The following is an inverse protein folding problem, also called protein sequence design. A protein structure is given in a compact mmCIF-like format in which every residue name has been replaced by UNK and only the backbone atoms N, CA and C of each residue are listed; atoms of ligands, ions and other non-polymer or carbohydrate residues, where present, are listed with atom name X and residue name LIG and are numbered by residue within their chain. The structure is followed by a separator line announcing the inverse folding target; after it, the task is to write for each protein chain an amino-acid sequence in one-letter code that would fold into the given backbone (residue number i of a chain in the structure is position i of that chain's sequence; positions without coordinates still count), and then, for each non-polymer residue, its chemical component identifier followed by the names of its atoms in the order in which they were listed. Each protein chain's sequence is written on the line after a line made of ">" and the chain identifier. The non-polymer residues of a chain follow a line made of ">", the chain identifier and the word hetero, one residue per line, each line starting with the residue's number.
data_IF_692965301295
#
_entry.id   IF_692965301295
#
_cell.length_a   1.000
_cell.length_b   1.000
_cell.length_c   1.000
_cell.angle_alpha   90.00
_cell.angle_beta   90.00
_cell.angle_gamma   90.00
#
_symmetry.space_group_name_H-M   'P 1'
#
loop_
_entity.id
_entity.type
_entity.pdbx_description
1 polymer ?
#
# COMPACT_ATOMS: atom_id res chain seq x y z
N UNK A 1 -5.86 4.29 -18.37
CA UNK A 1 -4.30 4.35 -17.19
C UNK A 1 -3.97 2.47 -17.34
N UNK A 2 -2.56 2.38 -17.92
CA UNK A 2 -1.74 1.47 -18.21
C UNK A 2 -1.87 0.68 -17.21
N UNK A 3 -0.79 1.10 -15.76
CA UNK A 3 -0.11 0.80 -14.59
C UNK A 3 -0.44 2.19 -13.50
N UNK A 4 -0.75 1.30 -12.32
CA UNK A 4 -1.18 2.61 -10.98
C UNK A 4 -0.97 1.72 -9.97
N UNK A 5 -0.05 1.73 -8.47
CA UNK A 5 0.00 0.69 -7.80
C UNK A 5 0.34 1.65 -6.68
N UNK A 6 -0.12 0.76 -5.35
CA UNK A 6 0.22 1.19 -3.90
C UNK A 6 0.81 0.04 -3.15
N UNK A 7 1.92 0.56 -2.40
CA UNK A 7 2.55 -0.95 -1.66
C UNK A 7 2.05 -1.29 -0.42
N UNK A 8 2.16 -2.46 -0.14
CA UNK A 8 1.88 -3.08 1.65
C UNK A 8 2.70 -4.27 1.85
N UNK A 9 2.98 -4.40 3.35
CA UNK A 9 3.57 -5.45 3.83
C UNK A 9 2.47 -6.74 3.58
N UNK A 10 3.38 -8.30 3.10
CA UNK A 10 2.15 -9.39 3.52
C UNK A 10 1.74 -9.13 4.57
N UNK A 11 0.93 -10.24 5.02
CA UNK A 11 0.59 -10.32 6.24
C UNK A 11 1.63 -11.56 7.04
N UNK A 12 1.42 -12.05 8.39
CA UNK A 12 2.31 -12.03 9.48
C UNK A 12 2.61 -13.26 9.05
N UNK A 13 1.90 -14.24 8.71
CA UNK A 13 2.05 -16.06 8.39
C UNK A 13 3.13 -15.81 7.30
N UNK A 14 3.31 -15.18 6.08
CA UNK A 14 3.99 -14.89 5.08
C UNK A 14 5.39 -13.84 5.61
N UNK A 15 4.98 -12.90 6.74
CA UNK A 15 6.38 -12.32 7.21
C UNK A 15 7.54 -13.37 8.24
N UNK A 16 6.83 -14.43 9.04
CA UNK A 16 7.44 -15.16 9.44
C UNK A 16 8.29 -16.58 8.99
N UNK A 17 7.93 -16.31 7.72
CA UNK A 17 9.06 -17.67 6.86
C UNK A 17 10.59 -16.71 6.58
N UNK A 18 10.84 -15.33 7.33
CA UNK A 18 11.78 -14.78 6.54
C UNK A 18 12.45 -13.74 7.96
N UNK A 19 11.24 -13.58 8.82
CA UNK A 19 11.52 -12.74 10.18
C UNK A 19 11.13 -13.42 11.52
N UNK A 20 12.44 -13.45 12.05
CA UNK A 20 11.81 -13.69 13.99
C UNK A 20 11.22 -12.18 14.53
N UNK A 21 10.16 -12.49 15.72
CA UNK A 21 9.93 -11.33 16.57
C UNK A 21 10.78 -10.34 16.89
N UNK A 22 11.69 -10.37 16.59
CA UNK A 22 13.15 -9.01 17.14
C UNK A 22 13.15 -8.30 15.69
N UNK A 23 12.76 -8.64 14.93
CA UNK A 23 12.77 -8.24 13.45
C UNK A 23 11.44 -7.50 13.03
N UNK A 24 10.39 -7.39 14.03
CA UNK A 24 9.14 -6.73 13.87
C UNK A 24 9.52 -5.21 13.69
N UNK A 25 9.66 -4.52 12.91
CA UNK A 25 10.07 -3.22 13.13
C UNK A 25 10.11 -2.66 11.77
N UNK A 26 9.73 -2.32 11.15
CA UNK A 26 9.69 -2.02 9.65
C UNK A 26 10.49 -1.37 8.94
N UNK A 27 12.00 -0.81 10.02
CA UNK A 27 13.40 -0.31 10.07
C UNK A 27 14.47 -1.35 10.38
N UNK A 28 13.91 -2.46 10.93
CA UNK A 28 15.29 -3.88 11.08
C UNK A 28 15.79 -3.86 9.73
N UNK A 29 17.36 -4.44 9.95
CA UNK A 29 18.19 -5.13 9.29
C UNK A 29 16.95 -5.93 8.26
N UNK A 30 16.59 -6.75 8.44
CA UNK A 30 15.07 -7.87 7.75
C UNK A 30 14.29 -7.54 7.33
N UNK A 31 13.50 -5.96 7.41
CA UNK A 31 12.70 -5.80 6.31
C UNK A 31 13.22 -4.48 5.51
N UNK A 32 14.52 -3.99 5.81
CA UNK A 32 15.25 -3.18 4.93
C UNK A 32 15.54 -4.29 3.72
N UNK A 33 16.05 -5.43 4.11
CA UNK A 33 16.54 -6.10 2.81
C UNK A 33 15.60 -6.90 2.37
N UNK A 34 14.54 -6.75 2.59
CA UNK A 34 12.79 -6.96 1.60
C UNK A 34 12.44 -6.14 0.65
N UNK A 35 12.59 -4.83 1.72
CA UNK A 35 12.70 -3.84 0.93
C UNK A 35 13.19 -3.28 -0.32
N UNK A 36 12.41 -3.14 -1.29
CA UNK A 36 13.43 -2.86 -2.96
C UNK A 36 13.31 -1.86 -3.49
N UNK A 37 12.17 -1.10 -3.28
CA UNK A 37 11.76 0.20 -3.51
C UNK A 37 12.38 1.12 -2.46
N UNK A 38 13.39 2.12 -2.99
CA UNK A 38 14.15 3.39 -2.26
C UNK A 38 13.33 4.04 -1.51
N UNK A 39 11.57 4.37 -1.72
CA UNK A 39 10.86 4.82 -1.00
C UNK A 39 10.21 4.36 -0.16
N UNK A 40 9.79 3.00 -0.08
CA UNK A 40 8.79 1.90 0.53
C UNK A 40 8.26 2.03 1.76
N UNK A 41 8.66 1.77 2.69
CA UNK A 41 8.64 1.42 4.01
C UNK A 41 7.92 2.70 4.51
N UNK A 42 9.06 4.02 3.84
CA UNK A 42 8.73 5.48 4.71
C UNK A 42 6.96 5.87 3.78
N UNK A 43 7.16 5.37 2.43
CA UNK A 43 5.67 6.01 1.41
C UNK A 43 4.52 5.43 2.57
N UNK A 44 4.77 4.23 2.96
CA UNK A 44 3.71 3.30 3.92
C UNK A 44 3.30 4.20 4.85
N UNK A 45 4.28 4.31 5.80
CA UNK A 45 3.82 4.99 6.94
C UNK A 45 3.61 6.10 6.89
N UNK A 46 4.18 6.87 5.74
CA UNK A 46 3.54 8.53 5.94
C UNK A 46 1.63 8.49 5.40
N UNK A 47 1.28 7.56 4.36
CA UNK A 47 -0.04 7.52 3.82
C UNK A 47 -0.68 6.83 5.22
N UNK A 48 -0.29 6.30 5.53
CA UNK A 48 -0.98 5.91 7.27
C UNK A 48 -1.24 6.69 8.14
N UNK A 49 -0.36 7.48 8.36
CA UNK A 49 -0.23 8.75 9.31
C UNK A 49 -1.43 9.42 8.63
N UNK A 50 -1.91 9.79 7.25
CA UNK A 50 -2.69 10.59 6.90
C UNK A 50 -4.11 10.15 6.97
N UNK A 51 -4.25 8.94 6.44
CA UNK A 51 -5.56 8.09 6.48
C UNK A 51 -6.26 7.64 7.49
N UNK A 52 -5.35 7.04 8.76
CA UNK A 52 -5.27 5.90 9.66
C UNK A 52 -4.60 6.49 10.81
N UNK A 53 -5.27 6.07 12.22
CA UNK A 53 -4.39 5.57 13.49
C UNK A 53 -3.47 4.75 13.43
N UNK A 54 -1.91 5.18 13.30
CA UNK A 54 -0.60 4.21 13.39
C UNK A 54 -0.72 3.24 14.34
N UNK A 55 -1.52 1.82 14.15
CA UNK A 55 -0.55 1.21 15.34
C UNK A 55 0.29 0.63 15.74
N UNK A 56 0.41 0.53 17.44
CA UNK A 56 1.63 0.14 17.94
C UNK A 56 1.84 -0.91 17.72
N UNK A 57 1.13 -2.23 17.80
CA UNK A 57 1.28 -3.53 17.32
C UNK A 57 1.67 -4.03 15.86
N UNK A 58 3.03 -4.41 15.91
CA UNK A 58 3.20 -4.62 14.82
C UNK A 58 2.35 -5.67 13.50
N UNK A 59 1.44 -6.68 14.11
CA UNK A 59 0.98 -7.01 13.15
C UNK A 59 -0.34 -6.53 12.66
N UNK A 60 -0.66 -5.30 13.65
CA UNK A 60 -2.00 -4.70 13.47
C UNK A 60 -1.33 -3.59 12.09
N UNK A 61 -0.44 -3.34 12.80
CA UNK A 61 1.05 -2.16 11.28
C UNK A 61 0.63 -3.18 10.13
N UNK A 62 0.75 -3.91 9.83
CA UNK A 62 0.67 -5.00 8.63
C UNK A 62 -0.61 -5.12 7.85
N UNK A 63 -1.43 -5.46 9.00
CA UNK A 63 -2.95 -5.44 8.46
C UNK A 63 -3.73 -3.72 7.90
N UNK A 64 -3.60 -2.70 8.84
CA UNK A 64 -3.84 -1.63 8.49
C UNK A 64 -3.21 -1.06 7.20
N UNK A 65 -1.65 -1.59 6.62
CA UNK A 65 -1.24 -1.30 5.93
C UNK A 65 -1.68 -1.93 4.53
N UNK A 66 -2.22 -3.45 4.80
CA UNK A 66 -3.12 -3.87 3.50
C UNK A 66 -4.25 -3.24 3.75
N UNK A 67 -5.20 -2.33 4.17
CA UNK A 67 -6.57 -2.22 4.29
C UNK A 67 -5.88 -0.62 3.53
N UNK A 68 -4.85 0.56 3.65
CA UNK A 68 -4.03 1.25 3.41
C UNK A 68 -4.22 1.43 1.75
N UNK A 69 -3.75 0.40 1.24
CA UNK A 69 -3.35 0.37 0.02
C UNK A 69 -4.89 -0.49 -0.85
N UNK A 70 -5.57 -1.06 -0.10
CA UNK A 70 -6.79 -1.84 -0.49
C UNK A 70 -7.76 -0.19 -1.05
N UNK A 71 -7.92 0.57 -0.26
CA UNK A 71 -8.20 1.69 -0.42
C UNK A 71 -7.91 3.03 -1.23
N UNK A 72 -6.86 2.83 -1.24
CA UNK A 72 -5.88 3.68 -2.60
C UNK A 72 -6.22 3.14 -4.34
N UNK A 73 -6.16 1.63 -4.19
CA UNK A 73 -6.19 1.34 -5.50
C UNK A 73 -7.82 1.46 -5.55
N UNK A 74 -8.79 1.21 -4.86
CA UNK A 74 -10.47 1.45 -4.92
C UNK A 74 -10.63 2.57 -5.14
N UNK A 75 -9.81 3.56 -4.65
CA UNK A 75 -9.84 4.85 -5.05
C UNK A 75 -9.52 5.24 -6.63
N UNK A 76 -8.30 4.67 -6.73
CA UNK A 76 -8.08 5.07 -8.32
C UNK A 76 -8.95 4.55 -9.32
N UNK A 77 -9.42 3.04 -8.93
CA UNK A 77 -10.20 2.10 -10.27
C UNK A 77 -11.05 3.16 -10.01
N UNK A 78 -11.87 3.53 -8.98
CA UNK A 78 -13.26 4.17 -9.27
C UNK A 78 -13.33 5.49 -10.13
N UNK A 79 -11.86 6.17 -9.50
CA UNK A 79 -11.67 7.43 -10.49
C UNK A 79 -11.37 7.01 -12.15
N UNK A 80 -10.69 6.09 -12.07
CA UNK A 80 -10.91 5.50 -13.67
C UNK A 80 -11.91 5.49 -14.25
N UNK A 81 -12.92 4.31 -13.77
CA UNK A 81 -14.36 4.22 -14.17
C UNK A 81 -15.40 4.99 -14.11
N UNK A 82 -15.18 6.29 -13.30
CA UNK A 82 -16.23 7.46 -13.44
C UNK A 82 -15.39 8.07 -14.44
N UNK A 83 -14.49 8.55 -14.21
CA UNK A 83 -13.69 9.52 -15.72
C UNK A 83 -13.69 8.79 -17.17
N UNK A 84 -13.94 7.18 -17.32
CA UNK A 84 -14.04 6.73 -18.72
C UNK A 84 -15.72 7.30 -19.31
N UNK A 85 -16.87 7.80 -18.41
CA UNK A 85 -17.88 8.32 -19.05
C UNK A 85 -17.14 9.49 -19.85
N UNK A 86 -16.33 10.60 -19.43
CA UNK A 86 -15.95 11.49 -19.44
C UNK A 86 -15.07 11.64 -21.07
N UNK A 87 -14.17 10.87 -20.69
CA UNK A 87 -13.36 10.60 -21.55
C UNK A 87 -14.39 9.99 -22.94
N UNK A 88 -15.57 9.35 -22.50
CA UNK A 88 -16.25 8.98 -23.95
C UNK A 88 -16.80 9.83 -24.64
N UNK A 89 -16.67 10.89 -24.56
CA UNK A 89 -17.10 12.25 -25.04
C UNK A 89 -16.37 12.89 -25.82
N UNK A 90 -14.96 12.79 -25.41
CA UNK A 90 -13.83 12.80 -26.20
C UNK A 90 -13.11 11.95 -27.05
N UNK A 91 -13.22 10.55 -26.54
CA UNK A 91 -12.94 9.79 -27.30
C UNK A 91 -13.59 8.92 -28.66
N UNK A 92 -14.80 9.14 -28.45
CA UNK A 92 -15.78 8.87 -29.69
C UNK A 92 -16.55 10.78 -30.39
N UNK A 93 -15.57 10.74 -31.23
CA UNK A 93 -16.04 12.02 -32.03
C UNK A 93 -17.53 12.24 -32.73
N UNK A 94 -18.53 12.05 -31.90
CA UNK A 94 -19.89 12.36 -32.14
C UNK A 94 -20.27 14.00 -31.40
#
# INVERSE_FOLDING_TARGET
>A
MSEYGFQSFPELETLKTFAIPEDYNINSQVMKSHQKSGIGNQTIEYYMKNMFNVPKKFEDFLYVGQILQSEGIRTAIEAHRRANHFAWEHCTGR
#
